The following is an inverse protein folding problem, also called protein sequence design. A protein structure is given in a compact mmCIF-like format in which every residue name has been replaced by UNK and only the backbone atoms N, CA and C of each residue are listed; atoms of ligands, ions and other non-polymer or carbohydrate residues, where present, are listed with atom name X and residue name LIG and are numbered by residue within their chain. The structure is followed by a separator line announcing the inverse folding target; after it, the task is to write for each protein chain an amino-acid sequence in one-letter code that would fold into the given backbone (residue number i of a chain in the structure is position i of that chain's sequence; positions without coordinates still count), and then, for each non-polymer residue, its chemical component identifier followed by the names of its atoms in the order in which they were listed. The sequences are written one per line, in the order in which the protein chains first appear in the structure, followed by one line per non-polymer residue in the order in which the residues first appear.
data_IF_740948213245
#
_entry.id   IF_740948213245
#
_cell.length_a   1.000
_cell.length_b   1.000
_cell.length_c   1.000
_cell.angle_alpha   90.00
_cell.angle_beta   90.00
_cell.angle_gamma   90.00
#
_symmetry.space_group_name_H-M   'P 1'
#
loop_
_entity.id
_entity.type
_entity.pdbx_description
1 polymer ?
#
# COMPACT_ATOMS: atom_id res chain seq x y z
N UNK A 1 2.05 3.29 2.42
CA UNK A 1 0.69 2.35 3.17
C UNK A 1 0.65 0.89 2.36
N UNK A 2 0.64 -0.32 3.36
CA UNK A 2 0.99 -1.70 2.81
C UNK A 2 -0.38 -2.38 2.66
N UNK A 3 -1.50 -2.02 4.29
CA UNK A 3 -2.44 -2.57 4.52
C UNK A 3 -3.31 -0.81 4.31
N UNK A 4 -5.05 -0.87 3.88
CA UNK A 4 -5.78 0.34 4.50
C UNK A 4 -5.49 0.63 5.49
N UNK A 5 -5.06 0.46 6.82
CA UNK A 5 -4.98 1.57 8.10
C UNK A 5 -3.57 1.22 8.45
N UNK A 6 -3.45 2.56 8.46
CA UNK A 6 -1.59 2.86 8.90
C UNK A 6 -1.53 2.57 10.09
N UNK A 7 -2.38 2.61 11.35
CA UNK A 7 -2.06 1.81 12.59
C UNK A 7 -1.73 0.17 12.69
N UNK A 8 -2.25 -0.31 11.82
CA UNK A 8 -2.33 -1.56 11.28
C UNK A 8 -0.81 -2.30 10.80
N UNK A 9 -0.66 -1.42 9.84
CA UNK A 9 0.71 -1.50 9.30
C UNK A 9 1.88 -0.78 10.22
N UNK A 10 2.03 -0.09 11.22
CA UNK A 10 2.86 0.49 12.73
C UNK A 10 2.72 -0.73 13.60
N UNK A 11 2.05 -1.64 13.60
CA UNK A 11 1.69 -3.17 14.81
C UNK A 11 2.38 -3.87 14.05
N UNK A 12 2.41 -4.15 12.92
CA UNK A 12 2.50 -5.41 12.19
C UNK A 12 4.13 -5.28 12.23
N UNK A 13 4.73 -4.03 11.87
CA UNK A 13 5.56 -3.52 11.79
C UNK A 13 6.93 -3.80 12.84
N UNK A 14 6.10 -3.06 13.95
CA UNK A 14 6.63 -3.08 15.16
C UNK A 14 6.94 -5.01 15.52
N UNK A 15 5.77 -5.15 15.65
CA UNK A 15 5.69 -6.57 16.06
C UNK A 15 6.24 -7.69 14.87
N UNK A 16 7.04 -7.61 13.69
CA UNK A 16 7.69 -8.71 12.95
C UNK A 16 9.16 -8.04 13.64
N UNK A 17 9.48 -6.93 14.09
CA UNK A 17 10.93 -6.53 14.38
C UNK A 17 11.07 -7.07 15.94
N UNK A 18 10.05 -7.04 16.95
CA UNK A 18 10.18 -7.58 17.95
C UNK A 18 10.33 -9.32 17.57
N UNK A 19 9.89 -10.06 16.51
CA UNK A 19 10.00 -11.26 16.02
C UNK A 19 11.29 -11.29 15.87
N UNK A 20 12.14 -10.65 15.03
CA UNK A 20 13.16 -10.52 14.33
C UNK A 20 14.51 -10.69 15.45
N UNK A 21 14.31 -9.99 17.05
CA UNK A 21 15.10 -10.10 17.66
C UNK A 21 15.14 -11.29 18.21
N UNK A 22 13.83 -11.94 18.52
CA UNK A 22 13.92 -12.78 19.26
C UNK A 22 13.76 -14.74 18.50
N UNK A 23 13.89 -14.28 17.31
CA UNK A 23 13.49 -15.73 15.88
C UNK A 23 14.13 -15.41 15.02
N UNK A 24 15.45 -14.59 14.71
CA UNK A 24 15.62 -13.77 13.76
C UNK A 24 16.57 -15.37 12.85
N UNK A 25 16.81 -16.73 13.50
CA UNK A 25 17.38 -17.56 12.83
C UNK A 25 16.01 -18.41 12.02
N UNK A 26 14.78 -17.86 12.29
CA UNK A 26 13.77 -18.19 11.24
C UNK A 26 12.86 -17.37 10.27
N UNK A 27 13.48 -16.46 10.38
CA UNK A 27 13.42 -15.31 9.29
C UNK A 27 14.81 -15.29 8.40
N UNK A 28 16.03 -16.11 8.38
CA UNK A 28 16.79 -15.86 7.58
C UNK A 28 16.53 -16.29 5.87
N UNK A 29 16.10 -17.11 6.10
CA UNK A 29 15.34 -17.48 4.51
C UNK A 29 14.55 -16.47 3.31
N UNK A 30 13.93 -15.37 4.53
CA UNK A 30 13.41 -14.84 3.85
C UNK A 30 14.06 -13.16 3.82
N UNK A 31 15.24 -13.06 4.65
CA UNK A 31 16.00 -12.14 4.16
C UNK A 31 15.53 -11.40 2.52
N UNK A 32 16.53 -11.83 1.87
CA UNK A 32 16.24 -11.70 0.48
C UNK A 32 14.96 -10.82 -0.25
N UNK A 33 13.73 -11.56 0.32
CA UNK A 33 12.02 -10.95 0.44
C UNK A 33 12.34 -9.24 0.97
N UNK A 34 12.68 -9.40 1.84
CA UNK A 34 12.87 -8.30 2.86
C UNK A 34 13.13 -7.15 2.30
N UNK A 35 15.19 -7.73 2.13
CA UNK A 35 15.67 -6.67 0.95
C UNK A 35 15.23 -5.90 -0.30
N UNK A 36 14.11 -7.16 -0.46
CA UNK A 36 13.52 -6.28 -2.34
C UNK A 36 12.57 -5.51 -1.72
N UNK A 37 11.49 -5.75 -0.81
CA UNK A 37 11.07 -4.55 0.45
C UNK A 37 11.42 -3.41 0.48
N UNK A 38 12.53 -3.51 1.60
CA UNK A 38 13.07 -2.17 1.63
C UNK A 38 13.45 -0.99 0.92
N UNK A 39 14.13 -2.08 -0.37
CA UNK A 39 14.45 -1.19 -1.48
C UNK A 39 13.19 -0.30 -2.55
N UNK A 40 11.92 -0.84 -2.00
CA UNK A 40 10.74 -0.27 -2.34
C UNK A 40 10.51 1.23 -2.06
N UNK A 41 11.51 1.82 -0.83
CA UNK A 41 11.61 3.18 -0.30
C UNK A 41 12.59 3.98 -1.02
N UNK A 42 13.17 3.18 -1.90
CA UNK A 42 14.15 4.13 -2.92
C UNK A 42 14.17 3.81 -4.60
N UNK A 43 13.24 2.98 -4.90
CA UNK A 43 13.43 2.93 -6.37
C UNK A 43 11.80 2.76 -6.78
N UNK A 44 10.81 1.87 -6.27
CA UNK A 44 9.32 2.35 -6.88
C UNK A 44 8.51 1.69 -5.75
N UNK A 45 7.38 2.06 -5.69
CA UNK A 45 5.89 2.21 -5.17
C UNK A 45 5.61 0.13 -5.24
N UNK A 46 5.68 -0.19 -6.39
CA UNK A 46 5.52 -1.35 -6.59
C UNK A 46 6.10 -2.63 -5.94
N UNK A 47 7.11 -1.79 -5.63
CA UNK A 47 8.58 -3.10 -4.30
C UNK A 47 7.61 -3.33 -3.17
N UNK A 48 6.72 -2.52 -2.65
CA UNK A 48 5.65 -2.02 -1.34
C UNK A 48 5.05 -3.55 -1.15
N UNK A 49 4.62 -4.27 -1.89
CA UNK A 49 3.79 -5.57 -1.92
C UNK A 49 4.53 -6.32 -1.54
N UNK A 50 5.87 -6.77 -1.57
CA UNK A 50 7.30 -7.57 -1.09
C UNK A 50 7.45 -7.25 1.07
N UNK A 51 6.65 -6.10 1.42
CA UNK A 51 6.84 -5.89 2.87
C UNK A 51 5.42 -6.33 3.51
N UNK A 52 4.26 -6.77 2.67
CA UNK A 52 3.00 -7.15 3.19
C UNK A 52 2.94 -8.52 4.09
N UNK A 53 3.92 -9.43 3.64
CA UNK A 53 4.29 -10.54 4.21
C UNK A 53 4.49 -10.21 5.38
N UNK A 54 5.67 -9.63 5.87
CA UNK A 54 6.35 -9.85 7.42
C UNK A 54 5.52 -8.93 7.95
N UNK A 55 4.71 -7.73 7.76
CA UNK A 55 3.45 -6.93 7.99
C UNK A 55 2.62 -8.23 8.76
N UNK A 56 2.25 -9.14 8.02
CA UNK A 56 1.26 -10.18 8.31
C UNK A 56 1.47 -10.76 9.46
N UNK A 57 3.34 -11.19 9.42
CA UNK A 57 3.82 -12.32 10.18
C UNK A 57 4.02 -11.31 11.48
N UNK A 58 4.19 -10.55 11.30
CA UNK A 58 4.36 -9.37 12.69
C UNK A 58 3.09 -9.17 13.17
N UNK A 59 2.17 -8.98 12.38
CA UNK A 59 0.59 -8.94 13.16
C UNK A 59 0.29 -10.26 13.97
N UNK A 60 0.55 -11.35 13.03
CA UNK A 60 -0.01 -12.42 13.44
C UNK A 60 1.23 -12.51 15.09
N UNK A 61 2.55 -12.49 15.36
CA UNK A 61 3.16 -12.31 16.33
C UNK A 61 2.64 -11.86 17.54
N UNK A 62 2.08 -10.74 17.06
CA UNK A 62 1.68 -9.57 18.36
C UNK A 62 0.46 -10.27 18.85
N UNK A 63 -0.12 -10.72 17.57
CA UNK A 63 -1.81 -11.29 18.43
C UNK A 63 -1.31 -12.83 19.32
N UNK A 64 -0.73 -13.56 18.88
CA UNK A 64 0.08 -14.30 19.50
C UNK A 64 0.35 -13.60 21.08
N UNK A 65 1.30 -12.89 21.10
CA UNK A 65 1.56 -12.42 22.79
C UNK A 65 0.30 -11.90 23.58
N UNK A 66 -0.59 -11.50 22.88
CA UNK A 66 -2.06 -10.93 23.44
C UNK A 66 -2.10 -12.18 23.63
N UNK A 67 -2.99 -13.31 22.98
CA UNK A 67 -3.46 -14.21 23.29
C UNK A 67 -2.82 -15.21 24.70
N UNK A 68 -1.63 -14.78 24.82
CA UNK A 68 -0.43 -15.73 25.56
C UNK A 68 -0.79 -15.23 27.04
N UNK A 69 -0.61 -13.51 26.87
CA UNK A 69 -0.95 -13.10 28.10
C UNK A 69 -1.82 -12.80 28.52
N UNK A 70 -3.03 -12.55 27.71
CA UNK A 70 -4.10 -13.25 28.59
C UNK A 70 -4.32 -14.34 29.39
N UNK A 71 -4.40 -15.49 28.73
CA UNK A 71 -4.04 -16.80 29.01
C UNK A 71 -3.15 -16.90 30.47
N UNK A 72 -2.36 -16.18 30.13
CA UNK A 72 -0.81 -16.05 31.50
C UNK A 72 -1.83 -15.93 32.68
N UNK A 73 -2.35 -14.24 32.43
CA UNK A 73 -3.17 -13.48 33.37
C UNK A 73 -4.31 -14.57 34.50
N UNK A 74 -5.26 -15.28 33.35
CA UNK A 74 -5.99 -15.74 33.79
C UNK A 74 -5.47 -17.35 34.43
N UNK A 75 -4.71 -18.03 33.86
CA UNK A 75 -4.23 -18.86 34.70
C UNK A 75 -3.51 -18.32 36.08
N UNK A 76 -2.81 -17.38 36.16
CA UNK A 76 -2.38 -17.04 37.39
C UNK A 76 -3.11 -17.03 38.92
N UNK A 77 -4.49 -15.92 38.02
CA UNK A 77 -5.78 -15.36 39.18
C UNK A 77 -6.08 -16.75 39.46
N UNK A 78 -6.55 -17.88 38.39
CA UNK A 78 -7.01 -19.12 39.17
C UNK A 78 -6.41 -20.39 40.03
N UNK A 79 -4.68 -20.07 39.97
CA UNK A 79 -4.01 -20.47 40.89
C UNK A 79 -3.42 -19.79 42.26
N UNK A 80 -4.18 -18.48 42.36
CA UNK A 80 -3.94 -17.41 43.30
C UNK A 80 -5.00 -17.82 44.10
N UNK A 81 -6.47 -17.82 43.65
CA UNK A 81 -7.50 -18.34 43.59
C UNK A 81 -7.37 -20.15 44.55
N UNK A 82 -7.23 -20.45 44.07
CA UNK A 82 -6.90 -21.68 44.64
C UNK A 82 -6.40 -22.08 45.93
N UNK A 83 -5.07 -21.57 45.38
CA UNK A 83 -3.69 -21.35 46.57
C UNK A 83 -4.67 -20.69 47.77
N UNK A 84 -5.66 -19.58 47.68
CA UNK A 84 -6.17 -18.96 48.34
C UNK A 84 -7.25 -19.97 49.65
N UNK A 85 -8.06 -20.48 48.54
CA UNK A 85 -9.14 -21.95 48.79
C UNK A 85 -8.47 -22.62 50.03
N UNK A 86 -7.26 -23.15 49.65
CA UNK A 86 -6.58 -24.23 50.01
C UNK A 86 -6.21 -23.62 51.32
N UNK A 87 -5.18 -22.54 51.18
CA UNK A 87 -4.73 -21.62 52.52
C UNK A 87 -6.05 -21.57 53.61
N UNK A 88 -7.41 -21.31 53.22
CA UNK A 88 -8.66 -20.91 54.01
C UNK A 88 -8.99 -22.33 54.88
N UNK A 89 -9.42 -23.25 53.59
CA UNK A 89 -9.30 -24.85 54.17
C UNK A 89 -8.48 -25.64 55.38
N UNK A 90 -7.18 -25.29 55.14
CA UNK A 90 -6.25 -25.75 55.80
C UNK A 90 -6.60 -25.21 57.73
N UNK A 91 -6.86 -23.60 57.18
CA UNK A 91 -7.16 -23.11 58.26
C UNK A 91 -8.69 -23.08 59.33
N UNK A 92 -9.65 -23.65 58.57
CA UNK A 92 -10.63 -23.90 58.89
C UNK A 92 -10.44 -25.64 59.50
N UNK A 93 -9.66 -26.79 59.40
CA UNK A 93 -9.22 -27.76 59.87
C UNK A 93 -8.54 -27.82 60.75
N UNK A 94 -7.38 -26.91 61.00
CA UNK A 94 -6.50 -26.39 62.02
C UNK A 94 -7.63 -25.50 63.49
N UNK A 95 -8.76 -24.95 62.71
CA UNK A 95 -9.32 -24.62 64.09
C UNK A 95 -10.29 -25.80 64.33
N UNK A 96 -10.67 -26.58 63.22
CA UNK A 96 -11.83 -27.63 63.70
C UNK A 96 -11.01 -28.64 64.77
N UNK A 97 -9.62 -28.70 64.52
CA UNK A 97 -8.67 -29.47 65.31
C UNK A 97 -8.94 -28.96 66.83
N UNK A 98 -8.16 -27.71 66.89
CA UNK A 98 -8.61 -27.30 68.09
C UNK A 98 -10.00 -26.95 68.92
N UNK A 99 -11.00 -26.86 68.16
CA UNK A 99 -12.21 -26.75 69.05
C UNK A 99 -12.49 -28.70 69.16
N UNK A 100 -12.47 -29.50 68.35
CA UNK A 100 -12.24 -30.93 68.95
C UNK A 100 -11.24 -31.02 69.63
N UNK A 101 -10.20 -31.29 70.12
CA UNK A 101 -9.25 -31.29 71.28
C UNK A 101 -9.88 -30.46 72.51
N UNK A 102 -9.96 -29.16 72.64
CA UNK A 102 -10.96 -28.78 73.80
C UNK A 102 -11.91 -29.28 73.91
N UNK A 103 -13.02 -29.99 72.98
CA UNK A 103 -13.96 -30.84 73.65
C UNK A 103 -13.47 -32.37 73.84
N UNK A 104 -12.42 -32.58 73.85
CA UNK A 104 -11.31 -33.68 74.25
C UNK A 104 -11.48 -34.00 75.68
N UNK A 105 -10.31 -32.55 75.81
CA UNK A 105 -10.08 -32.34 77.28
C UNK A 105 -10.90 -31.70 78.37
N UNK A 106 -12.51 -31.64 77.59
CA UNK A 106 -13.43 -31.40 78.79
C UNK A 106 -14.70 -32.83 78.90
N UNK A 107 -13.93 -33.53 78.16
CA UNK A 107 -14.48 -34.84 78.43
C UNK A 107 -13.88 -36.03 78.68
N UNK A 108 -12.86 -35.60 79.92
CA UNK A 108 -12.07 -36.77 80.53
C UNK A 108 -12.93 -37.78 81.30
N UNK A 109 -13.60 -38.22 80.80
CA UNK A 109 -14.06 -39.59 81.56
C UNK A 109 -15.03 -40.63 80.89
N UNK A 110 -14.31 -42.02 80.59
CA UNK A 110 -15.62 -43.14 79.86
C UNK A 110 -15.39 -43.30 78.37
N UNK A 111 -14.47 -44.27 78.23
CA UNK A 111 -15.28 -45.89 77.45
C UNK A 111 -14.39 -46.14 76.09
N UNK A 112 -13.59 -47.10 76.57
CA UNK A 112 -13.50 -47.94 75.11
C UNK A 112 -14.24 -49.26 74.42
N UNK A 113 -14.15 -48.80 73.12
CA UNK A 113 -14.82 -49.12 72.46
C UNK A 113 -14.15 -49.51 70.82
N UNK A 114 -13.75 -50.43 70.27
CA UNK A 114 -13.26 -51.21 69.30
C UNK A 114 -12.92 -50.85 67.79
N UNK A 115 -11.82 -50.34 67.31
CA UNK A 115 -12.04 -50.08 65.68
C UNK A 115 -12.34 -50.92 65.04
N UNK A 116 -13.60 -50.71 64.12
CA UNK A 116 -13.65 -51.29 62.71
C UNK A 116 -12.88 -50.58 61.93
N UNK A 117 -11.99 -51.10 60.82
CA UNK A 117 -11.16 -50.32 59.89
C UNK A 117 -11.66 -50.14 58.55
N UNK A 118 -11.98 -49.44 58.57
CA UNK A 118 -12.73 -48.82 56.48
C UNK A 118 -11.26 -48.02 56.25
N UNK A 119 -10.53 -48.91 55.37
CA UNK A 119 -9.84 -48.10 54.61
C UNK A 119 -10.49 -47.15 53.41
N UNK A 120 -10.23 -45.75 53.84
CA UNK A 120 -10.16 -44.95 52.69
C UNK A 120 -9.19 -45.14 51.64
N UNK A 121 -9.59 -45.26 50.39
CA UNK A 121 -9.02 -45.53 49.57
C UNK A 121 -8.81 -43.91 48.86
N UNK A 122 -7.66 -43.24 49.64
CA UNK A 122 -7.84 -41.63 48.74
C UNK A 122 -7.15 -41.80 47.54
N UNK A 123 -8.29 -40.81 46.19
CA UNK A 123 -7.68 -41.00 44.52
C UNK A 123 -6.61 -40.33 44.97
N UNK A 124 -5.95 -40.90 44.27
CA UNK A 124 -4.44 -40.57 43.50
C UNK A 124 -4.74 -39.00 42.55
N UNK A 125 -4.92 -37.58 42.95
CA UNK A 125 -4.93 -36.27 42.59
C UNK A 125 -3.58 -36.39 41.16
N UNK A 126 -3.04 -37.14 41.14
CA UNK A 126 -2.04 -37.26 40.23
C UNK A 126 -2.43 -37.51 38.59
N UNK A 127 -3.43 -37.78 37.92
CA UNK A 127 -4.41 -38.00 36.92
C UNK A 127 -5.08 -36.89 36.38
N UNK A 128 -5.69 -36.22 37.20
CA UNK A 128 -6.40 -34.77 37.20
C UNK A 128 -5.66 -33.85 36.50
N UNK A 129 -4.64 -33.29 37.08
CA UNK A 129 -3.48 -32.59 36.48
C UNK A 129 -3.14 -32.41 35.37
N UNK A 130 -2.94 -33.67 35.16
CA UNK A 130 -2.25 -34.07 34.15
C UNK A 130 -3.50 -33.81 32.73
N UNK A 131 -4.79 -34.27 33.03
CA UNK A 131 -5.75 -34.11 31.77
C UNK A 131 -6.40 -32.33 31.91
N UNK A 132 -6.13 -31.85 32.94
CA UNK A 132 -6.53 -30.67 32.79
C UNK A 132 -5.76 -29.87 32.11
N UNK A 133 -4.29 -29.75 31.85
CA UNK A 133 -3.13 -29.54 31.44
C UNK A 133 -3.51 -29.50 29.66
N UNK A 134 -3.78 -30.63 29.60
CA UNK A 134 -3.98 -30.68 28.36
C UNK A 134 -5.17 -30.02 27.24
N UNK A 135 -6.71 -30.55 28.22
CA UNK A 135 -7.75 -29.80 28.12
C UNK A 135 -7.15 -28.12 27.40
N UNK A 136 -6.68 -27.62 28.22
CA UNK A 136 -6.17 -26.13 28.36
C UNK A 136 -5.29 -25.54 27.33
N UNK A 137 -4.72 -26.37 27.18
CA UNK A 137 -3.61 -26.44 25.71
C UNK A 137 -4.33 -26.22 24.86
N UNK A 138 -5.28 -27.17 24.43
CA UNK A 138 -6.34 -27.36 23.55
C UNK A 138 -7.52 -26.18 23.14
N UNK A 139 -7.56 -25.58 24.25
CA UNK A 139 -8.92 -24.32 24.56
C UNK A 139 -7.95 -23.61 23.95
N UNK A 140 -5.96 -23.06 24.71
CA UNK A 140 -5.48 -21.89 24.18
C UNK A 140 -5.46 -21.97 22.53
N UNK A 141 -4.81 -22.91 21.91
CA UNK A 141 -4.61 -23.45 20.56
C UNK A 141 -6.06 -22.80 19.94
N UNK A 142 -7.37 -23.95 20.37
CA UNK A 142 -8.42 -23.37 19.68
C UNK A 142 -8.58 -21.80 19.71
N UNK A 143 -8.84 -21.12 20.49
CA UNK A 143 -8.67 -19.58 20.81
C UNK A 143 -7.84 -18.80 19.93
N UNK A 144 -6.49 -19.00 19.87
CA UNK A 144 -5.16 -18.50 18.85
C UNK A 144 -5.82 -18.56 17.55
N UNK A 145 -6.13 -19.80 16.94
CA UNK A 145 -6.91 -20.19 15.50
C UNK A 145 -7.80 -19.27 14.99
N UNK A 146 -8.87 -19.63 16.59
CA UNK A 146 -10.58 -18.62 15.82
C UNK A 146 -9.67 -17.40 15.86
N UNK A 147 -9.21 -16.64 16.75
CA UNK A 147 -8.57 -15.08 16.99
C UNK A 147 -7.82 -14.63 15.70
N UNK A 148 -6.80 -15.29 15.25
CA UNK A 148 -6.58 -15.41 14.31
C UNK A 148 -7.02 -15.58 12.73
N UNK A 149 -8.04 -16.36 12.62
CA UNK A 149 -9.08 -16.91 11.55
C UNK A 149 -9.72 -15.06 11.38
N UNK A 150 -10.30 -14.88 12.38
CA UNK A 150 -11.12 -13.76 12.39
C UNK A 150 -10.47 -12.64 12.77
N UNK A 151 -9.38 -12.31 12.74
CA UNK A 151 -8.52 -10.88 12.75
C UNK A 151 -8.23 -10.80 11.04
N UNK A 152 -7.86 -12.15 10.16
CA UNK A 152 -7.78 -12.32 9.10
C UNK A 152 -9.36 -11.87 8.04
N UNK A 153 -9.99 -12.65 9.17
CA UNK A 153 -11.46 -12.30 7.83
C UNK A 153 -11.81 -11.11 8.17
N UNK A 154 -11.45 -9.74 9.31
CA UNK A 154 -11.67 -9.03 9.25
C UNK A 154 -11.09 -7.68 8.34
N UNK A 155 -9.44 -7.95 8.46
CA UNK A 155 -8.73 -7.49 7.46
C UNK A 155 -8.44 -8.18 6.21
N UNK A 156 -9.25 -9.08 5.57
CA UNK A 156 -9.52 -9.43 4.30
C UNK A 156 -11.23 -9.17 3.51
N UNK A 157 -12.17 -9.15 4.69
CA UNK A 157 -13.03 -8.11 4.55
C UNK A 157 -12.69 -6.56 3.92
N UNK A 158 -12.14 -6.02 4.61
CA UNK A 158 -11.25 -4.78 4.61
C UNK A 158 -10.97 -4.21 3.31
N UNK A 159 -10.00 -5.04 2.75
CA UNK A 159 -8.51 -4.73 1.86
C UNK A 159 -9.18 -5.38 0.82
N UNK A 160 -9.96 -6.83 0.46
CA UNK A 160 -9.77 -7.53 -0.61
C UNK A 160 -11.59 -7.20 -1.31
N UNK A 161 -12.62 -6.39 -0.83
CA UNK A 161 -13.96 -6.47 -1.20
C UNK A 161 -14.16 -5.44 -1.38
N UNK A 162 -12.98 -3.82 -0.86
CA UNK A 162 -13.76 -2.40 -0.85
C UNK A 162 -12.06 -1.84 -1.47
N UNK A 163 -11.07 -2.81 -1.60
CA UNK A 163 -10.07 -2.32 -2.77
C UNK A 163 -9.97 -2.84 -4.01
N UNK A 164 -10.80 -3.47 -4.64
CA UNK A 164 -11.31 -3.87 -6.32
C UNK A 164 -10.72 -2.69 -6.99
N UNK A 165 -9.65 -2.49 -7.16
CA UNK A 165 -9.49 -1.24 -8.20
C UNK A 165 -10.50 -1.50 -9.43
N UNK A 166 -11.32 -0.14 -9.58
CA UNK A 166 -11.53 0.10 -10.98
C UNK A 166 -10.51 -0.23 -11.99
N UNK A 167 -11.11 -0.49 -13.08
CA UNK A 167 -10.32 -0.36 -14.65
C UNK A 167 -9.39 1.13 -14.19
N UNK A 168 -8.39 0.76 -15.25
CA UNK A 168 -7.82 1.82 -14.98
C UNK A 168 -7.69 2.80 -16.23
N UNK A 169 -8.44 2.25 -17.47
CA UNK A 169 -9.19 2.75 -18.73
C UNK A 169 -10.34 2.50 -18.26
N UNK A 170 -11.54 3.25 -18.10
CA UNK A 170 -12.74 3.32 -17.81
C UNK A 170 -13.66 2.94 -19.57
N UNK A 171 -14.53 2.62 -19.31
CA UNK A 171 -15.43 1.83 -20.55
C UNK A 171 -15.40 2.81 -21.46
N UNK A 172 -15.40 4.13 -21.32
CA UNK A 172 -15.84 5.42 -22.16
C UNK A 172 -14.56 5.61 -23.04
N UNK A 173 -13.28 5.99 -22.33
CA UNK A 173 -11.77 5.86 -22.95
C UNK A 173 -11.92 4.52 -24.26
N UNK A 174 -12.12 3.52 -23.56
CA UNK A 174 -11.55 2.35 -24.97
C UNK A 174 -12.61 2.30 -25.55
N UNK A 175 -13.80 2.87 -25.60
CA UNK A 175 -14.49 2.66 -26.52
C UNK A 175 -14.32 3.82 -27.59
N UNK A 176 -13.69 4.54 -26.68
CA UNK A 176 -12.52 5.81 -27.86
C UNK A 176 -11.84 5.27 -28.70
N UNK A 177 -11.03 4.32 -28.15
CA UNK A 177 -9.65 3.67 -28.91
C UNK A 177 -10.20 3.01 -30.16
N UNK A 178 -11.62 1.97 -29.83
CA UNK A 178 -12.25 1.22 -30.92
C UNK A 178 -13.06 2.21 -32.17
N UNK A 179 -13.76 3.10 -31.63
CA UNK A 179 -13.50 4.61 -32.70
C UNK A 179 -12.59 4.95 -33.39
N UNK A 180 -11.01 5.27 -32.37
CA UNK A 180 -10.17 5.45 -33.55
C UNK A 180 -9.66 4.84 -35.07
N UNK A 181 -9.73 3.69 -34.21
CA UNK A 181 -9.58 2.42 -34.81
C UNK A 181 -9.92 2.18 -36.29
N UNK A 182 -11.25 2.17 -36.50
CA UNK A 182 -12.37 2.69 -37.67
C UNK A 182 -12.01 3.81 -38.53
N UNK A 183 -11.45 4.86 -37.91
CA UNK A 183 -10.55 5.57 -38.92
C UNK A 183 -9.42 6.27 -39.17
N UNK A 184 -8.49 5.36 -38.35
CA UNK A 184 -7.23 5.35 -38.84
C UNK A 184 -6.81 4.19 -39.72
N UNK A 185 -5.68 4.11 -41.09
CA UNK A 185 -4.96 3.10 -41.22
C UNK A 185 -4.62 2.31 -40.64
N UNK A 186 -4.89 0.71 -40.61
CA UNK A 186 -4.55 -0.55 -40.09
C UNK A 186 -2.83 -0.22 -39.40
N UNK A 187 -2.17 0.16 -40.84
CA UNK A 187 -0.42 0.94 -40.34
C UNK A 187 0.01 2.41 -39.75
N UNK A 188 -0.98 2.90 -39.14
CA UNK A 188 -1.05 4.10 -38.29
C UNK A 188 -0.42 4.20 -37.11
N UNK A 189 0.44 4.72 -36.52
CA UNK A 189 0.64 5.02 -35.48
C UNK A 189 0.62 6.01 -34.45
N UNK A 190 0.48 5.67 -33.44
CA UNK A 190 -0.69 6.84 -32.12
C UNK A 190 0.61 7.63 -31.13
N UNK A 191 0.58 9.05 -30.92
CA UNK A 191 1.77 9.14 -30.57
C UNK A 191 0.77 10.01 -29.54
N UNK A 192 0.93 9.68 -28.12
CA UNK A 192 0.21 9.77 -27.03
C UNK A 192 1.31 9.87 -25.56
N UNK A 193 0.44 9.89 -24.62
CA UNK A 193 0.87 9.58 -23.26
C UNK A 193 1.40 8.65 -23.13
N UNK A 194 2.29 7.77 -22.74
CA UNK A 194 2.89 6.71 -22.11
C UNK A 194 1.49 5.43 -21.20
N UNK A 195 0.66 6.33 -20.59
CA UNK A 195 -0.46 5.76 -19.75
C UNK A 195 -1.06 5.01 -20.64
N UNK A 196 -1.58 4.96 -21.98
CA UNK A 196 -2.61 4.67 -22.95
C UNK A 196 -1.95 3.80 -23.81
N UNK A 197 -0.90 3.71 -23.68
CA UNK A 197 0.05 2.43 -24.88
C UNK A 197 -0.22 1.27 -25.10
N UNK A 198 -0.61 0.62 -23.82
CA UNK A 198 -0.93 -0.82 -23.66
C UNK A 198 -2.24 -1.25 -24.24
N UNK A 199 -2.90 -0.33 -23.58
CA UNK A 199 -4.82 -0.31 -23.78
C UNK A 199 -5.35 0.35 -25.30
N UNK A 200 -4.01 1.30 -26.50
CA UNK A 200 -4.17 1.42 -27.59
C UNK A 200 -3.99 0.15 -28.15
N UNK A 201 -2.60 -0.38 -28.12
CA UNK A 201 -2.28 -1.69 -28.84
C UNK A 201 -3.43 -3.20 -28.08
N UNK A 202 -3.94 -3.17 -26.94
CA UNK A 202 -4.68 -3.84 -26.99
C UNK A 202 -6.13 -3.71 -27.86
N UNK A 203 -6.35 -2.88 -27.56
CA UNK A 203 -7.80 -2.56 -28.45
C UNK A 203 -7.91 -2.39 -29.80
N UNK A 204 -7.01 -1.80 -30.89
CA UNK A 204 -6.60 -1.27 -31.65
C UNK A 204 -6.15 -2.35 -32.45
N UNK A 205 -4.74 -2.89 -32.43
CA UNK A 205 -3.59 -3.38 -32.85
C UNK A 205 -2.60 -2.04 -33.46
N UNK A 206 -2.97 -1.22 -33.21
CA UNK A 206 -2.21 -0.09 -33.98
C UNK A 206 -0.53 0.21 -32.64
N UNK A 207 0.31 0.42 -33.56
CA UNK A 207 1.50 0.59 -32.93
C UNK A 207 1.01 2.00 -32.15
N UNK A 208 1.90 2.83 -31.00
CA UNK A 208 2.33 3.78 -30.30
C UNK A 208 3.60 3.83 -29.81
N UNK A 209 4.04 5.15 -29.30
CA UNK A 209 5.32 5.35 -29.46
C UNK A 209 6.17 5.14 -28.37
N UNK A 210 5.65 4.94 -27.55
CA UNK A 210 5.72 3.90 -25.63
C UNK A 210 4.58 3.56 -25.02
N UNK A 211 4.66 2.60 -24.13
CA UNK A 211 3.57 2.35 -23.08
C UNK A 211 4.19 2.39 -21.26
N UNK A 212 3.54 2.12 -20.87
CA UNK A 212 4.29 1.37 -19.66
C UNK A 212 5.47 0.70 -18.85
N UNK A 213 5.82 0.16 -20.15
CA UNK A 213 7.48 -0.67 -20.50
C UNK A 213 8.11 0.29 -21.20
N UNK A 214 8.08 1.14 -21.40
CA UNK A 214 8.95 1.96 -22.20
C UNK A 214 8.96 3.43 -21.55
N UNK A 215 7.94 3.49 -20.15
CA UNK A 215 8.19 4.85 -19.70
C UNK A 215 9.64 5.48 -18.84
N UNK A 216 10.49 4.60 -19.20
CA UNK A 216 11.96 4.72 -18.19
C UNK A 216 12.65 4.74 -19.63
N UNK A 217 12.62 4.96 -20.65
CA UNK A 217 13.46 5.44 -21.91
C UNK A 217 13.45 6.74 -22.15
N UNK A 218 14.71 6.92 -22.94
CA UNK A 218 15.10 8.39 -23.35
C UNK A 218 14.06 8.88 -24.05
N UNK A 219 13.16 8.35 -25.13
CA UNK A 219 12.15 9.24 -25.76
C UNK A 219 11.19 9.04 -25.07
N UNK A 220 10.55 8.74 -23.67
CA UNK A 220 10.10 9.66 -22.97
C UNK A 220 10.32 11.03 -22.71
N UNK A 221 10.82 11.59 -22.20
CA UNK A 221 11.58 12.64 -22.31
C UNK A 221 11.00 13.86 -23.86
N UNK A 222 11.85 13.07 -25.03
CA UNK A 222 11.59 13.84 -26.06
C UNK A 222 9.51 14.03 -26.85
N UNK A 223 8.91 12.78 -26.63
CA UNK A 223 7.22 12.82 -26.54
C UNK A 223 7.19 13.93 -25.03
N UNK A 224 7.51 14.04 -23.98
CA UNK A 224 6.69 15.21 -23.07
C UNK A 224 6.88 16.17 -23.92
N UNK A 225 8.22 16.08 -24.15
CA UNK A 225 8.64 17.83 -24.60
C UNK A 225 7.99 18.11 -25.64
N UNK A 226 7.67 17.66 -27.12
CA UNK A 226 6.84 17.39 -28.44
C UNK A 226 5.14 18.00 -27.43
N UNK A 227 4.67 16.79 -26.21
CA UNK A 227 3.09 17.07 -25.97
C UNK A 227 3.35 18.53 -25.30
N UNK A 228 4.34 19.48 -24.60
CA UNK A 228 4.32 20.72 -24.21
C UNK A 228 4.54 21.74 -25.22
N UNK A 229 5.16 21.33 -26.21
CA UNK A 229 5.40 22.48 -27.13
C UNK A 229 4.35 23.44 -27.89
N UNK A 230 4.79 24.68 -27.95
CA UNK A 230 3.73 25.46 -28.63
C UNK A 230 4.32 25.57 -29.73
N UNK A 231 5.40 24.70 -30.41
CA UNK A 231 5.82 25.08 -31.56
C UNK A 231 5.44 23.84 -32.20
N UNK A 232 4.30 24.22 -33.44
CA UNK A 232 4.19 22.92 -34.14
C UNK A 232 5.17 21.88 -34.68
N UNK A 233 6.20 22.83 -35.19
CA UNK A 233 7.65 22.05 -35.84
C UNK A 233 8.80 21.35 -34.90
N UNK A 234 8.49 21.85 -33.98
CA UNK A 234 9.34 21.14 -32.86
C UNK A 234 8.53 20.00 -32.15
N UNK A 235 7.06 19.92 -32.51
CA UNK A 235 6.37 18.90 -32.03
C UNK A 235 6.79 17.64 -33.60
N UNK A 236 6.97 18.04 -34.72
CA UNK A 236 6.98 17.38 -36.05
C UNK A 236 8.26 16.66 -36.32
N UNK A 237 9.26 17.38 -35.85
CA UNK A 237 10.25 17.15 -35.62
C UNK A 237 11.10 15.85 -35.26
N UNK A 238 10.36 15.93 -33.47
CA UNK A 238 10.38 15.05 -32.52
C UNK A 238 10.06 13.67 -32.99
N UNK A 239 8.76 14.02 -33.51
CA UNK A 239 7.26 13.04 -33.98
C UNK A 239 8.23 11.88 -35.17
N UNK A 240 8.88 13.17 -36.47
CA UNK A 240 9.52 12.00 -37.65
C UNK A 240 10.63 11.37 -36.95
N UNK A 241 11.49 12.33 -35.99
CA UNK A 241 12.67 11.49 -35.44
C UNK A 241 12.54 9.99 -34.51
N UNK A 242 11.31 10.08 -33.62
CA UNK A 242 11.40 9.26 -32.88
C UNK A 242 10.60 7.90 -34.07
N UNK A 243 9.79 8.47 -34.75
CA UNK A 243 9.40 7.25 -35.72
C UNK A 243 10.07 6.36 -36.66
N UNK A 244 11.38 6.88 -37.32
CA UNK A 244 12.45 6.89 -37.78
C UNK A 244 13.96 6.06 -37.00
N UNK A 245 14.36 6.76 -36.03
CA UNK A 245 15.17 6.38 -35.70
C UNK A 245 15.06 5.99 -34.05
N UNK A 246 14.05 6.30 -33.38
CA UNK A 246 13.36 5.58 -31.91
C UNK A 246 14.94 5.70 -31.39
N UNK A 247 15.17 4.93 -30.05
CA UNK A 247 15.66 4.80 -29.17
C UNK A 247 17.17 4.56 -29.63
N UNK A 248 16.81 4.22 -30.64
CA UNK A 248 18.53 4.36 -31.27
C UNK A 248 19.23 5.08 -31.28
N UNK A 249 18.14 5.90 -32.47
CA UNK A 249 19.03 7.10 -33.00
C UNK A 249 19.28 7.85 -31.56
N UNK A 250 18.59 8.26 -30.83
CA UNK A 250 18.65 8.69 -29.66
C UNK A 250 20.52 8.02 -29.00
N UNK A 251 20.65 6.97 -29.21
CA UNK A 251 21.59 6.32 -28.50
C UNK A 251 23.09 6.90 -29.67
N UNK A 252 22.65 6.72 -30.31
CA UNK A 252 23.57 6.92 -31.74
C UNK A 252 24.45 8.06 -31.41
N UNK A 253 23.38 8.87 -31.29
CA UNK A 253 23.31 10.41 -31.23
C UNK A 253 24.04 11.22 -30.00
N UNK A 254 23.74 11.05 -28.99
CA UNK A 254 24.13 11.19 -27.66
C UNK A 254 25.63 11.15 -27.22
N UNK A 255 26.25 12.43 -28.19
CA UNK A 255 27.65 12.34 -28.46
C UNK A 255 27.57 13.42 -27.35
N UNK A 256 26.73 14.44 -27.37
CA UNK A 256 26.89 15.32 -26.53
C UNK A 256 25.05 15.91 -26.46
N UNK A 257 24.69 16.61 -25.26
CA UNK A 257 23.38 16.79 -24.99
C UNK A 257 22.79 18.41 -26.42
N UNK A 258 23.55 18.97 -26.99
CA UNK A 258 23.46 19.70 -28.20
C UNK A 258 23.26 19.00 -29.71
N UNK A 259 24.38 17.81 -29.95
CA UNK A 259 24.24 17.21 -31.04
C UNK A 259 23.00 16.27 -31.20
N UNK A 260 22.72 15.47 -29.87
CA UNK A 260 20.68 15.03 -29.76
C UNK A 260 20.59 15.88 -30.13
N UNK A 261 19.96 17.27 -29.38
CA UNK A 261 19.16 18.55 -29.86
C UNK A 261 19.13 19.03 -31.51
N UNK A 262 20.26 18.88 -31.82
CA UNK A 262 20.35 18.86 -33.20
C UNK A 262 19.88 18.04 -34.06
N UNK A 263 20.61 16.51 -34.00
CA UNK A 263 19.80 15.61 -34.63
C UNK A 263 18.22 15.46 -34.56
N UNK A 264 17.45 15.89 -33.25
CA UNK A 264 16.11 15.81 -33.26
C UNK A 264 15.17 16.91 -34.09
N UNK A 265 15.97 18.13 -34.09
CA UNK A 265 15.22 19.28 -34.79
C UNK A 265 16.06 19.16 -36.08
N UNK A 266 16.26 18.29 -36.80
CA UNK A 266 16.55 17.97 -38.20
C UNK A 266 16.45 16.47 -38.76
N UNK A 267 15.50 15.67 -38.82
CA UNK A 267 15.20 14.44 -38.74
C UNK A 267 15.23 14.40 -40.35
N UNK A 268 16.61 13.32 -40.51
CA UNK A 268 17.04 12.95 -41.97
C UNK A 268 15.75 11.89 -42.81
N UNK A 269 15.72 10.87 -42.22
CA UNK A 269 14.48 9.94 -42.59
C UNK A 269 12.94 10.32 -41.89
N UNK A 270 12.23 10.29 -43.34
CA UNK A 270 10.64 10.65 -42.75
C UNK A 270 9.99 9.25 -42.61
N UNK A 271 9.12 9.15 -41.57
CA UNK A 271 7.98 7.76 -41.91
C UNK A 271 6.84 7.18 -43.04
N UNK A 272 6.92 5.66 -43.36
CA UNK A 272 6.18 5.63 -44.13
C UNK A 272 4.98 5.40 -43.61
N UNK A 273 4.67 5.46 -42.56
CA UNK A 273 3.41 5.01 -42.21
C UNK A 273 3.00 6.67 -41.37
N UNK A 274 1.37 6.72 -41.37
CA UNK A 274 0.90 7.94 -40.67
C UNK A 274 1.20 7.66 -39.46
N UNK A 275 1.14 8.69 -38.79
CA UNK A 275 1.36 9.31 -37.08
C UNK A 275 0.03 10.45 -37.11
N UNK A 276 -0.67 9.55 -36.26
CA UNK A 276 -1.81 10.99 -35.38
C UNK A 276 -1.19 10.77 -33.87
N UNK A 277 -2.13 11.98 -33.71
CA UNK A 277 -1.71 12.45 -31.85
C UNK A 277 -3.10 12.38 -31.54
N UNK A 278 -2.73 11.42 -30.18
CA UNK A 278 -3.97 11.53 -29.27
C UNK A 278 -4.00 12.22 -28.25
N UNK A 279 -4.75 13.09 -27.82
CA UNK A 279 -5.11 13.26 -26.80
C UNK A 279 -6.11 13.48 -26.12
N UNK A 280 -6.22 12.81 -24.49
CA UNK A 280 -7.56 12.84 -24.09
C UNK A 280 -6.84 14.10 -23.08
N UNK A 281 -9.15 14.43 -22.30
CA UNK A 281 -9.15 15.12 -21.24
C UNK A 281 -8.67 14.92 -20.44
N UNK A 282 -8.09 13.62 -19.25
CA UNK A 282 -7.40 13.42 -18.44
C UNK A 282 -5.77 13.78 -18.07
N UNK A 283 -5.26 13.61 -19.66
CA UNK A 283 -4.04 14.33 -19.62
C UNK A 283 -3.51 15.60 -19.11
N UNK A 284 -4.58 16.95 -18.98
CA UNK A 284 -4.73 17.97 -18.12
C UNK A 284 -4.22 17.45 -16.75
N UNK A 285 -4.71 16.48 -16.21
CA UNK A 285 -4.32 16.69 -14.63
C UNK A 285 -3.18 16.13 -14.30
N UNK A 286 -2.53 14.99 -15.93
CA UNK A 286 -1.11 14.49 -15.91
C UNK A 286 -0.19 15.33 -16.17
N UNK A 287 -0.28 16.56 -16.51
CA UNK A 287 0.22 17.35 -17.63
C UNK A 287 1.25 17.87 -16.54
N UNK A 288 1.18 17.88 -15.48
CA UNK A 288 1.91 18.69 -14.69
C UNK A 288 3.27 17.78 -14.53
N UNK A 289 3.00 16.43 -14.65
CA UNK A 289 4.27 15.56 -14.59
C UNK A 289 4.89 15.77 -15.98
N UNK A 290 4.12 15.78 -17.31
CA UNK A 290 4.70 16.02 -18.60
C UNK A 290 5.76 16.67 -18.74
N UNK A 291 4.92 17.74 -18.16
CA UNK A 291 5.43 19.14 -18.22
C UNK A 291 6.94 19.06 -16.97
N UNK A 292 7.11 18.62 -16.52
CA UNK A 292 8.38 18.40 -15.43
C UNK A 292 9.54 17.86 -16.49
N UNK A 293 9.02 16.69 -17.30
CA UNK A 293 9.82 15.83 -17.98
C UNK A 293 10.15 16.60 -18.85
N UNK A 294 9.23 16.87 -19.94
CA UNK A 294 9.55 18.21 -21.31
C UNK A 294 9.90 18.70 -21.29
N UNK A 295 10.02 19.91 -20.08
CA UNK A 295 10.54 21.20 -19.22
C UNK A 295 12.13 21.13 -18.98
N UNK A 296 12.39 19.84 -18.71
CA UNK A 296 14.17 19.41 -18.84
C UNK A 296 15.07 20.16 -19.46
N UNK A 297 15.83 20.78 -19.46
CA UNK A 297 16.80 21.68 -19.76
C UNK A 297 17.98 20.53 -19.98
N UNK A 298 18.51 19.54 -20.91
CA UNK A 298 19.38 18.37 -20.87
C UNK A 298 20.56 19.28 -20.96
N UNK A 299 21.10 20.26 -21.73
CA UNK A 299 22.30 21.47 -21.76
C UNK A 299 22.70 21.89 -20.41
N UNK A 300 22.16 22.56 -19.26
CA UNK A 300 22.04 22.79 -18.44
C UNK A 300 21.95 22.85 -17.17
N UNK A 301 20.39 21.66 -17.25
CA UNK A 301 19.69 20.85 -16.25
C UNK A 301 18.76 21.81 -15.91
N UNK A 302 17.95 21.31 -14.78
CA UNK A 302 16.94 22.01 -14.45
C UNK A 302 15.23 21.96 -15.11
N UNK A 303 14.28 21.97 -14.50
CA UNK A 303 13.23 21.86 -15.34
C UNK A 303 12.53 23.19 -14.78
N UNK A 304 11.30 23.72 -15.78
CA UNK A 304 10.35 24.55 -15.73
C UNK A 304 8.55 24.09 -16.16
N UNK A 305 8.15 23.01 -14.80
CA UNK A 305 7.40 22.81 -14.88
C UNK A 305 6.15 23.96 -14.99
N UNK A 306 5.02 23.29 -15.38
CA UNK A 306 4.10 24.00 -15.76
C UNK A 306 2.94 22.74 -15.12
N UNK A 307 1.21 23.75 -15.03
CA UNK A 307 0.71 22.39 -14.43
C UNK A 307 -1.20 23.49 -14.72
N UNK A 308 -1.95 22.32 -14.59
CA UNK A 308 -3.36 22.76 -14.74
C UNK A 308 -4.17 22.35 -13.45
N UNK A 309 -4.69 23.93 -13.11
CA UNK A 309 -5.46 23.82 -11.70
C UNK A 309 -6.83 23.95 -12.03
N UNK A 310 -7.87 23.06 -11.72
CA UNK A 310 -9.32 23.68 -11.64
C UNK A 310 -9.64 24.42 -10.41
N UNK A 311 -10.07 24.89 -11.04
CA UNK A 311 -10.15 26.54 -10.09
C UNK A 311 -12.12 26.46 -9.77
N UNK A 312 -12.56 26.34 -8.71
CA UNK A 312 -14.07 26.56 -8.25
C UNK A 312 -13.81 28.28 -7.92
N UNK A 313 -14.70 28.54 -8.48
CA UNK A 313 -14.89 30.19 -8.56
C UNK A 313 -16.14 30.62 -8.24
N UNK A 314 -16.65 31.46 -7.12
CA UNK A 314 -17.83 31.83 -6.78
C UNK A 314 -17.59 33.22 -7.08
N UNK A 315 -16.81 34.05 -7.13
CA UNK A 315 -17.08 35.52 -7.66
C UNK A 315 -16.22 36.00 -8.51
N UNK A 316 -16.96 36.47 -9.48
CA UNK A 316 -16.19 37.12 -10.94
C UNK A 316 -16.62 38.32 -11.07
N UNK A 317 -15.78 39.02 -11.27
CA UNK A 317 -15.50 40.56 -11.75
C UNK A 317 -14.79 40.54 -12.64
N UNK A 318 -14.89 42.13 -13.54
CA UNK A 318 -14.12 42.61 -14.44
C UNK A 318 -12.69 42.19 -14.13
N UNK A 319 -11.99 42.27 -13.10
CA UNK A 319 -10.87 43.03 -12.49
C UNK A 319 -10.13 41.80 -11.34
N UNK A 320 -11.15 41.02 -10.82
CA UNK A 320 -10.95 40.18 -10.00
C UNK A 320 -12.25 38.62 -10.04
N UNK A 321 -11.44 37.63 -9.45
CA UNK A 321 -11.93 36.11 -9.80
C UNK A 321 -11.36 35.98 -8.03
N UNK A 322 -12.25 35.68 -7.44
CA UNK A 322 -12.36 35.10 -5.75
C UNK A 322 -12.47 33.21 -6.22
N UNK A 323 -11.74 32.66 -5.95
CA UNK A 323 -11.71 30.59 -6.39
C UNK A 323 -11.10 30.46 -5.28
N UNK A 324 -11.51 29.50 -5.12
CA UNK A 324 -11.56 28.18 -3.88
C UNK A 324 -9.87 27.92 -3.44
N UNK A 325 -9.36 28.77 -2.41
CA UNK A 325 -7.58 29.04 -2.15
C UNK A 325 -6.91 29.70 -3.21
N UNK A 326 -7.54 30.50 -4.10
CA UNK A 326 -6.87 31.58 -4.71
C UNK A 326 -7.92 32.86 -5.25
N UNK A 327 -6.72 33.80 -5.44
CA UNK A 327 -7.56 35.39 -5.51
C UNK A 327 -6.70 35.73 -6.84
N UNK A 328 -7.42 35.81 -8.12
CA UNK A 328 -6.74 35.88 -9.08
C UNK A 328 -7.30 37.49 -9.34
N UNK A 329 -6.38 38.16 -9.77
CA UNK A 329 -6.06 39.29 -10.23
C UNK A 329 -5.70 39.02 -11.88
N UNK A 330 -6.92 39.86 -12.87
CA UNK A 330 -6.98 39.32 -14.22
C UNK A 330 -6.25 40.98 -14.63
N UNK A 331 -6.52 42.06 -13.71
CA UNK A 331 -5.55 43.41 -14.81
C UNK A 331 -4.25 43.05 -14.19
N UNK A 332 -3.99 42.58 -13.27
CA UNK A 332 -2.27 42.12 -13.29
C UNK A 332 -1.82 40.98 -13.68
N UNK A 333 -2.49 40.04 -14.21
CA UNK A 333 -2.28 39.03 -14.63
C UNK A 333 -1.50 37.93 -13.28
N UNK A 334 -1.90 37.90 -12.12
CA UNK A 334 -0.93 37.38 -11.31
C UNK A 334 -2.58 36.30 -10.31
N UNK A 335 -1.93 35.10 -9.56
CA UNK A 335 -2.71 34.68 -8.68
C UNK A 335 -2.44 34.97 -7.22
N UNK A 336 -3.09 35.01 -6.18
CA UNK A 336 -2.85 35.60 -4.87
C UNK A 336 -1.30 36.36 -5.05
N UNK A 337 -1.41 37.71 -5.77
CA UNK A 337 -0.11 38.56 -5.93
C UNK A 337 1.18 38.25 -6.11
N UNK A 338 1.07 36.63 -6.34
CA UNK A 338 2.58 36.18 -6.77
C UNK A 338 3.04 35.45 -7.90
N UNK A 339 1.95 34.52 -8.22
CA UNK A 339 2.40 33.64 -9.50
C UNK A 339 1.58 33.93 -10.65
N UNK A 340 2.65 34.51 -11.70
CA UNK A 340 1.68 35.41 -12.46
C UNK A 340 1.13 34.04 -13.58
N UNK A 341 -0.22 34.57 -14.22
CA UNK A 341 -0.95 33.49 -14.85
C UNK A 341 -0.62 33.73 -16.00
N UNK A 342 -0.34 33.34 -16.64
CA UNK A 342 0.18 32.84 -18.21
C UNK A 342 -1.22 32.58 -19.15
N UNK A 343 -2.45 31.74 -18.66
CA UNK A 343 -3.36 31.64 -19.45
C UNK A 343 -4.57 30.68 -18.70
N UNK A 344 -5.91 31.43 -18.75
CA UNK A 344 -6.85 31.23 -18.09
C UNK A 344 -7.91 30.42 -19.29
N UNK A 345 -8.45 29.03 -18.99
CA UNK A 345 -9.39 28.43 -19.94
C UNK A 345 -10.65 28.53 -18.96
N UNK A 346 -11.95 29.15 -19.58
CA UNK A 346 -13.05 28.72 -18.77
C UNK A 346 -13.73 27.69 -19.68
N UNK A 347 -14.27 26.18 -19.29
CA UNK A 347 -15.10 25.46 -19.20
C UNK A 347 -16.60 25.63 -19.13
N UNK A 348 -17.42 26.06 -19.82
CA UNK A 348 -18.60 26.11 -19.76
C UNK A 348 -19.13 24.70 -20.26
N UNK A 349 -20.32 23.99 -19.51
CA UNK A 349 -20.93 22.36 -19.73
C UNK A 349 -20.00 21.55 -20.18
N UNK A 350 -18.82 21.72 -19.91
CA UNK A 350 -18.27 20.68 -20.94
C UNK A 350 -17.32 20.31 -22.36
N UNK A 351 -17.73 21.97 -22.51
CA UNK A 351 -17.20 22.12 -23.77
C UNK A 351 -15.94 23.40 -23.35
#
# INVERSE_FOLDING_TARGET
RVLSNTTLDWIGFLGFFGMAIFKWRVLLPLVPMLALGVLSFQSSNRFIMFLAPFIGIGLGWFLQLVVEGVFYVLFQRHKDFNKANSAAEKTNHSNAKVVTQRRKDAKGLKAQLPETGFGATTPTTSNFTLQTSHYLNWIRQGALYLGMGGFFWLISGQTAISFVPGPSIHTGLYATFLEVKKRVPENAALLTWWDYGYAITDATGLATFHDGGGQTSPKTYFIARGLISADPEELYDITQYLATEGNRGIAENNTSPEALLAAVRNPKLKPWDPIYLFFTADMTGKYGAISKLGSWDIVNGGSKPRGYQNLACNKITNEEMNCRGAKIDLKAGKINNQVPLKRMIFIRDGQ
#
